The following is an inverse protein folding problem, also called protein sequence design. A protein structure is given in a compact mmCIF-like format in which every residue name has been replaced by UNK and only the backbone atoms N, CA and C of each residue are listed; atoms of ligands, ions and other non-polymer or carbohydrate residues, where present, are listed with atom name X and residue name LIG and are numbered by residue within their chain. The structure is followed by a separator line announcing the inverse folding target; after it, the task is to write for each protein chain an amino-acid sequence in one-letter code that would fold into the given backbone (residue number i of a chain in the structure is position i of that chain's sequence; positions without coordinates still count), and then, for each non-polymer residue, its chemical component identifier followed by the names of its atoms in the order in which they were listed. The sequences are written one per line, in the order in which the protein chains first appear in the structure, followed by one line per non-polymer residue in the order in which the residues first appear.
data_IF_520272733507
#
_entry.id   IF_520272733507
#
_cell.length_a   1.000
_cell.length_b   1.000
_cell.length_c   1.000
_cell.angle_alpha   90.00
_cell.angle_beta   90.00
_cell.angle_gamma   90.00
#
_symmetry.space_group_name_H-M   'P 1'
#
loop_
_entity.id
_entity.type
_entity.pdbx_description
1 polymer ?
#
# COMPACT_ATOMS: atom_id res chain seq x y z
N UNK A 1 -3.96 3.87 36.16
CA UNK A 1 -2.78 3.61 35.23
C UNK A 1 -2.95 2.81 34.89
N UNK A 2 -3.82 2.58 33.74
CA UNK A 2 -4.18 1.16 33.06
C UNK A 2 -4.58 1.72 31.87
N UNK A 3 -4.25 3.09 31.20
CA UNK A 3 -4.62 3.45 29.73
C UNK A 3 -3.90 2.80 28.58
N UNK A 4 -2.58 2.68 28.79
CA UNK A 4 -1.51 2.47 28.02
C UNK A 4 -1.01 0.98 27.33
N UNK A 5 -1.99 -0.28 27.81
CA UNK A 5 -1.57 -1.47 27.07
C UNK A 5 -2.80 -1.80 26.13
N UNK A 6 -3.54 -0.98 25.89
CA UNK A 6 -4.93 -1.01 24.52
C UNK A 6 -4.45 -0.60 23.61
N UNK A 7 -3.63 0.75 23.41
CA UNK A 7 -2.89 1.34 21.89
C UNK A 7 -1.80 0.67 21.68
N UNK A 8 -0.91 -0.14 22.80
CA UNK A 8 0.08 -1.20 21.78
C UNK A 8 0.01 -1.86 21.62
N UNK A 9 -1.21 -3.10 21.59
CA UNK A 9 -1.73 -3.93 21.38
C UNK A 9 -2.36 -3.47 20.06
N UNK A 10 -3.38 -2.73 19.93
CA UNK A 10 -3.84 -2.53 18.60
C UNK A 10 -2.80 -2.08 17.14
N UNK A 11 -2.07 -1.42 17.67
CA UNK A 11 -0.93 -0.90 17.17
C UNK A 11 -0.47 -2.09 16.33
N UNK A 12 0.24 -2.94 17.53
CA UNK A 12 0.92 -4.21 16.84
C UNK A 12 -0.16 -4.95 16.18
N UNK A 13 -1.70 -4.78 16.26
CA UNK A 13 -2.92 -5.88 15.41
C UNK A 13 -2.87 -5.31 13.70
N UNK A 14 -2.77 -4.04 13.99
CA UNK A 14 -2.41 -3.17 12.58
C UNK A 14 -1.59 -3.35 11.80
N UNK A 15 -0.26 -3.69 12.29
CA UNK A 15 0.99 -3.83 11.90
C UNK A 15 1.02 -5.04 11.00
N UNK A 16 0.25 -6.10 11.16
CA UNK A 16 0.54 -7.34 10.69
C UNK A 16 -1.32 -7.16 9.08
N UNK A 17 -2.29 -6.45 9.42
CA UNK A 17 -2.98 -5.90 8.96
C UNK A 17 -2.64 -5.41 7.21
N UNK A 18 -1.75 -4.38 8.10
CA UNK A 18 -0.91 -3.34 7.33
C UNK A 18 0.34 -4.24 6.37
N UNK A 19 0.99 -4.82 6.43
CA UNK A 19 1.85 -5.75 5.89
C UNK A 19 1.18 -6.18 4.98
N UNK A 20 -0.40 -7.35 5.18
CA UNK A 20 -1.33 -8.27 4.17
C UNK A 20 -1.62 -7.14 3.37
N UNK A 21 -1.77 -5.76 3.58
CA UNK A 21 -2.66 -4.90 3.08
C UNK A 21 -1.79 -4.08 2.02
N UNK A 22 -0.72 -4.10 2.45
CA UNK A 22 0.58 -3.55 1.57
C UNK A 22 0.88 -4.78 0.25
N UNK A 23 0.81 -6.23 0.48
CA UNK A 23 1.29 -6.95 -0.02
C UNK A 23 -0.24 -7.16 -1.25
N UNK A 24 -1.55 -7.13 -0.80
CA UNK A 24 -2.13 -7.38 -1.43
C UNK A 24 -2.27 -6.35 -2.72
N UNK A 25 -2.25 -4.56 -2.37
CA UNK A 25 -2.13 -3.13 -2.86
C UNK A 25 -1.20 -3.34 -4.06
N UNK A 26 -0.08 -3.78 -3.64
CA UNK A 26 1.35 -4.21 -4.65
C UNK A 26 0.97 -5.16 -5.59
N UNK A 27 0.00 -6.49 -5.10
CA UNK A 27 -0.43 -7.21 -6.39
C UNK A 27 -1.52 -6.64 -6.98
N UNK A 28 -2.16 -5.68 -6.97
CA UNK A 28 -3.34 -5.42 -7.66
C UNK A 28 -2.43 -4.42 -8.90
N UNK A 29 -2.57 -3.70 -8.11
CA UNK A 29 -0.81 -2.62 -9.03
C UNK A 29 -0.15 -3.02 -9.95
N UNK A 30 0.67 -3.96 -9.67
CA UNK A 30 1.34 -5.17 -10.69
C UNK A 30 0.23 -5.39 -11.40
N UNK A 31 -0.76 -5.96 -11.80
CA UNK A 31 -1.34 -6.89 -12.15
C UNK A 31 -2.06 -5.83 -13.71
N UNK A 32 -2.62 -4.87 -12.64
CA UNK A 32 -2.89 -3.17 -13.39
C UNK A 32 -1.68 -3.07 -14.34
N UNK A 33 -0.34 -2.72 -13.76
CA UNK A 33 0.28 -2.21 -15.25
C UNK A 33 0.83 -3.72 -16.10
N UNK A 34 0.96 -4.56 -15.70
CA UNK A 34 1.24 -5.64 -16.68
C UNK A 34 -0.09 -5.75 -17.43
N UNK A 35 -0.90 -5.62 -17.38
CA UNK A 35 -2.28 -5.48 -17.96
C UNK A 35 -2.71 -4.45 -19.00
N UNK A 36 -1.95 -2.61 -18.32
CA UNK A 36 -2.23 -1.76 -19.10
C UNK A 36 -1.17 -1.61 -20.01
N UNK A 37 0.42 -2.19 -19.78
CA UNK A 37 1.04 -1.85 -20.70
C UNK A 37 2.06 -3.18 -21.31
N UNK A 38 1.76 -4.20 -22.03
CA UNK A 38 2.16 -5.17 -22.09
C UNK A 38 3.14 -4.94 -23.15
N UNK A 39 3.99 -4.12 -23.48
CA UNK A 39 4.97 -4.17 -24.42
C UNK A 39 5.82 -3.24 -23.26
N UNK A 40 5.66 -2.80 -22.42
CA UNK A 40 6.72 -1.84 -21.35
C UNK A 40 7.67 -2.86 -20.79
N UNK A 41 8.65 -2.85 -20.67
CA UNK A 41 9.97 -3.51 -20.08
C UNK A 41 9.74 -3.29 -18.74
N UNK A 42 9.91 -4.55 -18.17
CA UNK A 42 9.72 -4.81 -16.45
C UNK A 42 10.23 -3.30 -15.38
N UNK A 43 11.50 -3.28 -15.94
CA UNK A 43 12.06 -1.87 -15.23
C UNK A 43 11.40 -0.39 -15.52
N UNK A 44 10.74 -0.49 -16.10
CA UNK A 44 9.96 0.93 -15.87
C UNK A 44 8.41 0.68 -15.54
N UNK A 45 8.05 -0.65 -15.75
CA UNK A 45 6.63 -1.33 -14.52
C UNK A 45 7.05 -0.96 -13.38
N UNK A 46 7.88 -1.36 -13.24
CA UNK A 46 9.07 -0.99 -11.66
C UNK A 46 8.88 0.66 -11.25
N UNK A 47 9.35 1.24 -12.24
CA UNK A 47 9.35 2.75 -11.44
C UNK A 47 7.82 3.19 -11.22
N UNK A 48 7.18 2.75 -12.17
CA UNK A 48 5.81 3.52 -12.08
C UNK A 48 5.46 2.63 -10.90
N UNK A 49 5.04 1.71 -10.82
CA UNK A 49 4.69 0.75 -9.52
C UNK A 49 5.16 2.03 -8.29
N UNK A 50 6.95 2.27 -8.15
CA UNK A 50 7.08 2.60 -7.34
C UNK A 50 6.60 4.02 -6.98
N UNK A 51 6.73 4.75 -7.88
CA UNK A 51 6.22 6.19 -7.76
C UNK A 51 4.74 6.26 -7.46
N UNK A 52 3.78 4.73 -8.04
CA UNK A 52 2.18 4.49 -7.78
C UNK A 52 1.65 4.71 -6.43
N UNK A 53 2.64 3.46 -5.29
CA UNK A 53 3.00 3.80 -4.41
C UNK A 53 3.93 4.43 -2.75
N UNK A 54 4.09 5.59 -3.74
CA UNK A 54 4.94 6.08 -3.05
C UNK A 54 4.05 6.96 -1.86
N UNK A 55 4.31 7.54 -0.65
CA UNK A 55 3.35 7.50 0.54
C UNK A 55 2.74 8.89 0.39
N UNK A 56 3.18 9.78 -0.96
CA UNK A 56 2.52 11.19 -1.25
C UNK A 56 0.78 10.74 -1.98
N UNK A 57 1.25 9.40 -2.88
CA UNK A 57 0.03 9.15 -3.69
C UNK A 57 -0.90 8.62 -2.98
N UNK A 58 -0.67 7.45 -2.11
CA UNK A 58 -1.76 7.16 -1.32
C UNK A 58 -1.82 7.38 0.22
N UNK A 59 -1.29 8.81 0.34
CA UNK A 59 -1.81 9.58 1.56
C UNK A 59 -3.27 10.67 0.81
N UNK A 60 -2.77 10.51 -0.71
CA UNK A 60 -3.68 11.16 -1.43
C UNK A 60 -5.42 10.46 -1.78
N UNK A 61 -5.21 9.09 -1.76
CA UNK A 61 -5.71 8.49 -1.74
C UNK A 61 -6.81 8.30 -0.34
N UNK A 62 -6.14 7.62 0.53
CA UNK A 62 -6.49 7.90 2.24
C UNK A 62 -7.58 8.80 2.43
N UNK A 63 -7.09 10.25 2.17
CA UNK A 63 -8.19 11.67 2.10
C UNK A 63 -8.91 11.14 1.31
N UNK A 64 -9.43 10.62 0.16
CA UNK A 64 -9.98 10.63 -0.32
C UNK A 64 -11.14 9.96 0.19
N UNK A 65 -10.68 8.78 0.51
CA UNK A 65 -11.37 7.47 1.33
C UNK A 65 -12.04 7.81 2.33
N UNK A 66 -11.50 8.91 3.15
CA UNK A 66 -11.87 9.40 5.09
C UNK A 66 -11.57 8.48 5.61
N UNK A 67 -10.33 7.86 5.32
CA UNK A 67 -9.27 7.09 6.33
C UNK A 67 -8.26 7.69 6.82
#
# INVERSE_FOLDING_TARGET
DSTNEHKSKHINHNQRLEFLGDAVLDLIIGEYLFKTYPDMAEGDLTKIKAATVCEDSLASVSRSLQL
#
